data_IF_014356620066
#
_entry.id   IF_014356620066
#
_cell.length_a   1.000
_cell.length_b   1.000
_cell.length_c   1.000
_cell.angle_alpha   90.00
_cell.angle_beta   90.00
_cell.angle_gamma   90.00
#
_symmetry.space_group_name_H-M   'P 1'
#
loop_
_entity.id
_entity.type
_entity.pdbx_description
1 polymer ?
#
# COMPACT_ATOMS: atom_id res chain seq x y z
N UNK A 1 34.86 53.85 -27.74
CA UNK A 1 36.19 54.47 -27.26
C UNK A 1 35.14 55.44 -26.11
N UNK A 2 36.16 55.74 -25.09
CA UNK A 2 37.11 55.32 -24.24
C UNK A 2 36.61 54.94 -22.47
N UNK A 3 37.21 53.97 -21.79
CA UNK A 3 38.29 54.18 -21.14
C UNK A 3 38.23 55.28 -19.77
N UNK A 4 38.80 54.31 -18.88
CA UNK A 4 39.45 54.61 -17.54
C UNK A 4 38.73 55.06 -16.19
N UNK A 5 38.95 54.22 -14.91
CA UNK A 5 40.28 53.32 -14.45
C UNK A 5 40.35 53.17 -13.05
N UNK A 6 40.43 51.98 -12.65
CA UNK A 6 41.51 52.16 -11.49
C UNK A 6 40.98 52.52 -10.10
N UNK A 7 41.04 51.76 -9.01
CA UNK A 7 42.40 51.81 -8.06
C UNK A 7 41.90 51.36 -6.87
N UNK A 8 42.78 50.19 -6.53
CA UNK A 8 42.72 49.68 -4.85
C UNK A 8 43.86 50.73 -4.43
N UNK A 9 43.77 50.58 -2.87
CA UNK A 9 45.09 49.92 -1.98
C UNK A 9 44.08 49.51 -0.83
N UNK A 10 44.70 48.58 -0.68
CA UNK A 10 45.84 47.75 0.29
C UNK A 10 46.22 48.61 2.36
N UNK A 11 46.09 48.02 2.96
CA UNK A 11 47.10 47.58 3.84
C UNK A 11 46.78 46.97 5.42
N UNK A 12 46.87 45.28 5.47
CA UNK A 12 48.16 45.18 6.34
C UNK A 12 48.14 45.79 8.02
N UNK A 13 48.21 45.09 8.71
CA UNK A 13 48.91 44.84 10.17
C UNK A 13 48.81 43.39 10.85
N UNK A 14 49.51 42.80 10.91
CA UNK A 14 50.54 41.83 11.59
C UNK A 14 50.07 42.18 13.16
N UNK A 15 49.68 40.69 13.53
CA UNK A 15 50.68 40.12 14.10
C UNK A 15 50.39 39.95 15.85
N UNK A 16 50.63 38.43 16.35
CA UNK A 16 51.66 38.12 17.49
C UNK A 16 51.71 37.31 18.20
N UNK A 17 51.82 35.87 17.62
CA UNK A 17 51.94 34.69 19.24
C UNK A 17 53.40 35.75 19.84
N UNK A 18 53.63 34.62 21.01
CA UNK A 18 54.09 33.69 21.60
C UNK A 18 54.21 33.16 22.40
N UNK A 19 54.16 31.63 22.30
CA UNK A 19 54.78 30.82 22.92
C UNK A 19 55.02 30.61 24.47
N UNK A 20 54.74 29.17 24.95
CA UNK A 20 55.02 27.99 26.22
C UNK A 20 55.71 28.51 27.13
N UNK A 21 55.34 27.91 28.57
CA UNK A 21 56.26 26.66 28.60
C UNK A 21 55.41 25.55 29.82
N UNK A 22 55.61 24.85 30.06
CA UNK A 22 56.43 23.67 30.97
C UNK A 22 55.80 24.08 32.63
N UNK A 23 55.14 22.79 33.13
CA UNK A 23 56.59 21.80 33.68
C UNK A 23 54.97 20.96 35.02
N UNK A 24 55.01 19.68 35.10
CA UNK A 24 55.98 18.54 35.87
C UNK A 24 55.56 18.71 36.89
N UNK A 25 54.96 17.03 37.59
CA UNK A 25 54.77 16.47 38.82
C UNK A 25 54.03 16.77 39.85
N UNK A 26 53.46 16.24 40.77
CA UNK A 26 53.75 14.59 41.12
C UNK A 26 52.37 13.93 41.67
N UNK A 27 51.85 12.84 41.42
CA UNK A 27 52.14 11.80 42.23
C UNK A 27 51.72 11.62 43.81
N UNK A 28 50.79 11.00 44.22
CA UNK A 28 51.24 9.69 45.25
C UNK A 28 50.10 9.58 46.18
N UNK A 29 49.56 8.24 46.42
CA UNK A 29 48.80 7.74 47.56
C UNK A 29 48.10 8.40 47.89
N UNK A 30 46.68 7.28 48.39
CA UNK A 30 46.32 6.53 49.06
C UNK A 30 45.65 6.55 50.90
N UNK A 31 44.71 6.60 50.78
CA UNK A 31 44.39 5.61 52.29
C UNK A 31 42.73 4.91 51.90
N UNK A 32 42.70 3.85 52.43
CA UNK A 32 41.23 3.36 52.73
C UNK A 32 40.44 4.04 53.79
N UNK A 33 39.10 3.95 53.77
CA UNK A 33 38.82 3.21 54.96
C UNK A 33 36.82 3.31 54.78
N UNK A 34 36.80 2.02 55.36
CA UNK A 34 35.62 1.08 55.04
C UNK A 34 34.93 1.66 56.38
N UNK A 35 33.89 2.22 56.14
CA UNK A 35 32.53 2.08 57.52
C UNK A 35 31.07 1.82 56.99
N UNK A 36 30.15 1.00 56.80
CA UNK A 36 28.91 0.90 56.41
C UNK A 36 27.97 1.59 56.89
N UNK A 37 26.76 1.48 55.98
CA UNK A 37 25.40 2.32 55.88
C UNK A 37 24.47 1.22 55.11
N UNK A 38 23.81 0.81 55.47
CA UNK A 38 22.43 0.32 54.64
C UNK A 38 21.53 1.34 54.95
N UNK A 39 20.43 1.64 53.61
CA UNK A 39 19.68 2.27 53.73
C UNK A 39 18.87 2.14 52.07
N UNK A 40 17.74 2.08 52.00
CA UNK A 40 17.16 1.35 50.60
C UNK A 40 16.99 2.63 49.65
N UNK A 41 17.32 2.20 48.52
CA UNK A 41 17.12 3.13 47.25
C UNK A 41 16.36 1.55 46.25
N UNK A 42 14.68 2.34 46.42
CA UNK A 42 13.95 1.92 44.91
C UNK A 42 14.63 1.98 44.20
N UNK A 43 15.10 0.83 43.28
CA UNK A 43 15.43 1.04 41.99
C UNK A 43 14.52 1.11 40.94
N UNK A 44 14.33 2.29 40.23
CA UNK A 44 13.77 2.60 38.74
C UNK A 44 14.62 1.96 38.09
N UNK A 45 15.01 0.70 38.15
CA UNK A 45 15.60 0.38 36.88
C UNK A 45 14.99 0.64 35.56
N UNK A 46 15.05 1.38 35.18
CA UNK A 46 14.70 1.28 33.84
C UNK A 46 15.85 1.33 32.78
N UNK A 47 16.18 -0.10 32.43
CA UNK A 47 17.19 -0.88 32.02
C UNK A 47 17.46 -0.09 30.63
N UNK A 48 19.06 0.19 31.26
CA UNK A 48 19.73 1.09 29.41
C UNK A 48 20.30 0.69 28.65
N UNK A 49 19.49 -1.00 28.64
CA UNK A 49 19.45 -1.80 27.37
C UNK A 49 18.67 -1.54 26.28
N UNK A 50 18.05 -0.69 26.43
CA UNK A 50 16.86 0.19 25.23
C UNK A 50 17.59 0.82 24.75
N UNK A 51 19.06 1.51 24.78
CA UNK A 51 19.22 1.96 23.83
C UNK A 51 20.66 1.87 23.05
N UNK A 52 21.09 0.63 22.89
CA UNK A 52 22.38 -0.27 22.26
C UNK A 52 21.69 -1.09 21.14
N UNK A 53 20.48 -2.11 21.55
CA UNK A 53 19.83 -2.75 20.42
C UNK A 53 18.63 -1.92 20.24
N UNK A 54 18.11 -1.84 18.79
CA UNK A 54 16.91 -1.26 18.46
C UNK A 54 16.04 -1.68 19.15
N UNK A 55 14.42 -1.26 19.38
CA UNK A 55 13.53 -1.62 20.15
C UNK A 55 12.90 -3.42 19.34
N UNK A 56 13.67 -3.92 19.96
CA UNK A 56 12.88 -5.79 19.76
C UNK A 56 11.63 -5.94 19.84
N UNK A 57 10.67 -5.02 18.65
CA UNK A 57 9.31 -5.51 18.32
C UNK A 57 8.76 -7.23 19.29
N UNK A 58 8.11 -7.07 20.66
CA UNK A 58 7.79 -7.86 20.48
C UNK A 58 6.48 -8.69 19.48
N UNK A 59 6.18 -9.69 19.30
CA UNK A 59 5.62 -10.42 18.75
C UNK A 59 4.17 -9.81 18.73
N UNK A 60 3.50 -9.45 17.11
CA UNK A 60 2.32 -8.64 17.61
C UNK A 60 1.20 -9.91 16.96
N UNK A 61 0.15 -9.92 17.76
CA UNK A 61 -1.22 -10.61 17.58
C UNK A 61 -1.29 -10.01 16.29
N UNK A 62 -1.99 -10.45 15.15
CA UNK A 62 -3.35 -10.35 14.17
C UNK A 62 -3.56 -11.10 12.95
N UNK A 63 -4.35 -10.49 11.89
CA UNK A 63 -4.82 -11.53 11.14
C UNK A 63 -4.82 -10.30 10.13
N UNK A 64 -3.99 -11.30 8.89
CA UNK A 64 -4.34 -10.42 7.36
C UNK A 64 -4.72 -11.43 6.42
N UNK A 65 -5.65 -11.05 5.61
CA UNK A 65 -6.54 -11.52 4.81
C UNK A 65 -6.51 -10.47 3.82
N UNK A 66 -6.73 -11.72 2.21
CA UNK A 66 -6.03 -11.25 0.71
C UNK A 66 -6.44 -12.13 -0.14
N UNK A 67 -6.45 -11.84 -1.00
CA UNK A 67 -6.85 -12.46 -2.50
C UNK A 67 -5.52 -13.35 -3.00
N UNK A 68 -4.53 -13.29 -2.69
CA UNK A 68 -3.57 -13.85 -2.78
C UNK A 68 -2.98 -14.56 -1.57
N UNK A 69 -2.53 -16.10 -1.49
CA UNK A 69 -2.16 -16.73 -0.29
C UNK A 69 -0.73 -16.22 0.21
N UNK A 70 -0.02 -16.01 -0.99
CA UNK A 70 1.80 -16.33 -0.52
C UNK A 70 1.66 -14.30 0.10
N UNK A 71 0.66 -13.34 -0.35
CA UNK A 71 1.38 -11.98 0.32
C UNK A 71 0.59 -12.11 1.32
N UNK A 72 -0.55 -12.99 2.05
CA UNK A 72 -1.23 -12.96 3.11
C UNK A 72 -0.03 -13.21 4.38
N UNK A 73 0.54 -14.43 3.72
CA UNK A 73 1.51 -15.23 4.55
C UNK A 73 2.84 -14.04 5.13
N UNK A 74 2.85 -13.33 3.97
CA UNK A 74 4.29 -12.43 4.06
C UNK A 74 3.16 -11.38 5.23
N UNK A 75 2.16 -10.23 5.31
CA UNK A 75 1.47 -9.86 6.14
C UNK A 75 1.90 -10.51 7.59
N UNK A 76 1.04 -11.26 7.82
CA UNK A 76 0.96 -12.40 9.18
C UNK A 76 2.73 -12.20 9.46
N UNK A 77 3.78 -12.84 8.78
CA UNK A 77 5.00 -13.24 9.24
C UNK A 77 5.66 -11.55 10.05
N UNK A 78 5.31 -10.33 8.94
CA UNK A 78 5.47 -8.98 9.78
C UNK A 78 4.88 -8.73 11.05
N UNK A 79 3.49 -9.08 11.35
CA UNK A 79 2.97 -8.80 12.62
C UNK A 79 3.75 -9.82 13.46
N UNK A 80 3.93 -10.99 13.00
CA UNK A 80 4.52 -12.02 14.03
C UNK A 80 6.05 -12.05 14.46
N UNK A 81 6.77 -10.79 13.80
CA UNK A 81 8.08 -10.23 14.15
C UNK A 81 7.73 -8.92 14.72
N UNK A 82 6.22 -8.42 15.03
CA UNK A 82 6.08 -7.18 15.94
C UNK A 82 6.30 -6.49 15.24
N UNK A 83 5.99 -6.38 13.53
CA UNK A 83 5.35 -5.27 13.03
C UNK A 83 4.02 -4.90 13.31
N UNK A 84 3.30 -3.60 13.03
CA UNK A 84 2.32 -3.51 13.05
C UNK A 84 1.42 -3.80 12.11
N UNK A 85 0.00 -3.01 12.22
CA UNK A 85 -0.94 -3.31 10.61
C UNK A 85 -0.56 -2.36 9.89
N UNK A 86 0.42 -1.54 9.74
CA UNK A 86 1.05 -0.76 8.37
C UNK A 86 1.65 -1.60 8.19
N UNK A 87 2.55 -1.66 9.12
CA UNK A 87 4.29 -2.72 8.55
C UNK A 87 3.63 -3.77 7.38
N UNK A 88 3.05 -4.87 8.00
CA UNK A 88 2.39 -6.05 7.30
C UNK A 88 1.09 -5.50 6.13
N UNK A 89 0.60 -4.51 5.76
CA UNK A 89 -0.40 -3.78 4.90
C UNK A 89 0.75 -3.29 3.91
N UNK A 90 2.06 -3.03 4.44
CA UNK A 90 2.41 -2.13 3.35
C UNK A 90 3.55 -3.75 2.19
N UNK A 91 4.43 -4.12 3.51
CA UNK A 91 4.89 -5.92 3.59
C UNK A 91 3.91 -6.44 2.04
N UNK A 92 2.80 -7.04 2.36
CA UNK A 92 1.37 -7.41 1.71
C UNK A 92 1.36 -6.66 0.07
N UNK A 93 1.56 -5.30 0.27
CA UNK A 93 1.33 -4.87 -1.19
C UNK A 93 2.58 -4.74 -2.07
N UNK A 94 3.42 -4.91 -1.29
CA UNK A 94 5.04 -5.18 -2.00
C UNK A 94 4.84 -6.48 -2.17
N UNK A 95 4.16 -7.29 -1.82
CA UNK A 95 4.66 -9.13 -2.06
C UNK A 95 3.75 -9.05 -3.03
N UNK A 96 2.58 -8.27 -2.90
CA UNK A 96 1.38 -8.74 -4.46
C UNK A 96 2.16 -8.27 -5.59
N UNK A 97 2.60 -7.07 -5.14
CA UNK A 97 3.36 -6.63 -6.98
C UNK A 97 4.53 -8.13 -7.68
N UNK A 98 4.54 -8.75 -6.51
CA UNK A 98 5.82 -9.93 -6.71
C UNK A 98 4.55 -11.35 -7.11
N UNK A 99 3.67 -11.41 -6.20
CA UNK A 99 3.02 -12.73 -6.22
C UNK A 99 1.67 -12.55 -7.22
N UNK A 100 1.28 -11.44 -7.40
CA UNK A 100 0.18 -11.29 -8.17
C UNK A 100 0.38 -10.07 -9.52
N UNK A 101 1.43 -9.79 -9.93
CA UNK A 101 1.59 -8.82 -10.99
C UNK A 101 0.60 -8.35 -12.33
N UNK A 102 -0.70 -9.46 -12.32
CA UNK A 102 -1.86 -9.28 -12.79
C UNK A 102 -2.88 -8.07 -12.44
N UNK A 103 -3.20 -7.96 -11.26
CA UNK A 103 -3.51 -6.90 -10.79
C UNK A 103 -3.07 -6.08 -9.51
N UNK A 104 -1.41 -6.06 -9.38
CA UNK A 104 -0.81 -5.39 -8.25
C UNK A 104 0.74 -5.09 -9.30
N UNK A 105 1.04 -3.62 -9.30
CA UNK A 105 2.58 -3.74 -9.72
C UNK A 105 3.09 -2.18 -8.93
N UNK A 106 3.74 -1.85 -9.14
CA UNK A 106 4.43 -0.70 -8.70
C UNK A 106 4.03 0.57 -9.64
N UNK A 107 3.62 0.33 -11.35
CA UNK A 107 3.34 0.82 -11.70
C UNK A 107 2.15 1.19 -11.98
N UNK A 108 1.31 0.26 -11.17
CA UNK A 108 -0.16 0.76 -10.77
C UNK A 108 -0.70 1.99 -9.85
N UNK A 109 -1.85 1.87 -8.71
CA UNK A 109 -2.38 2.44 -8.12
C UNK A 109 -2.83 1.72 -6.91
N UNK A 110 -3.74 2.58 -5.97
CA UNK A 110 -4.65 2.17 -5.09
C UNK A 110 -5.33 2.76 -3.90
N UNK A 111 -5.67 2.40 -2.97
CA UNK A 111 -5.82 3.14 -1.78
C UNK A 111 -6.31 2.45 -0.33
N UNK A 112 -6.27 2.91 0.55
CA UNK A 112 -6.38 2.22 2.07
C UNK A 112 -6.76 3.16 2.61
N UNK A 113 -7.67 2.79 3.19
CA UNK A 113 -8.48 3.25 4.99
C UNK A 113 -8.03 2.62 6.30
N UNK A 114 -7.75 3.64 6.99
CA UNK A 114 -6.95 3.05 8.13
C UNK A 114 -7.28 3.78 9.13
N UNK A 115 -7.51 2.60 10.23
CA UNK A 115 -8.22 3.31 11.95
C UNK A 115 -7.72 2.88 12.76
N UNK A 116 -7.08 4.11 13.39
CA UNK A 116 -6.72 3.74 15.10
C UNK A 116 -7.67 3.36 15.83
N UNK A 117 -7.74 2.75 17.21
CA UNK A 117 -8.45 2.71 18.15
C UNK A 117 -8.55 4.16 18.87
N UNK A 118 -10.13 4.35 18.86
CA UNK A 118 -10.40 5.87 19.21
C UNK A 118 -9.94 6.86 18.25
N UNK A 119 -9.84 6.74 17.63
CA UNK A 119 -9.58 7.86 16.26
C UNK A 119 -10.34 7.85 15.20
N UNK A 120 -10.95 8.75 14.66
CA UNK A 120 -11.45 8.79 13.10
C UNK A 120 -10.62 8.09 11.85
N UNK A 121 -11.51 6.91 11.15
CA UNK A 121 -10.63 6.78 9.97
C UNK A 121 -10.17 7.89 8.57
N UNK A 122 -9.36 7.07 8.42
CA UNK A 122 -8.88 8.00 7.15
C UNK A 122 -8.27 7.24 6.10
N UNK A 123 -8.30 7.79 4.90
CA UNK A 123 -8.41 7.08 3.21
C UNK A 123 -6.73 7.73 3.10
N UNK A 124 -6.16 7.06 2.59
CA UNK A 124 -4.90 7.42 1.46
C UNK A 124 -5.51 7.07 0.22
N UNK A 125 -4.90 7.79 -0.19
CA UNK A 125 -5.50 7.19 -2.22
C UNK A 125 -4.11 7.88 -3.28
N UNK A 126 -4.12 6.68 -3.40
CA UNK A 126 -2.81 6.54 -4.51
C UNK A 126 -3.18 6.36 -6.11
N UNK A 127 -4.23 6.89 -6.46
CA UNK A 127 -4.87 6.27 -7.67
C UNK A 127 -4.05 5.97 -8.63
N UNK A 128 -3.98 5.26 -9.73
CA UNK A 128 -2.92 5.80 -11.59
C UNK A 128 -3.76 6.76 -11.82
N UNK A 129 -3.05 8.06 -12.02
CA UNK A 129 -3.02 9.30 -12.64
C UNK A 129 -2.23 8.95 -14.49
N UNK A 130 -2.82 9.93 -15.34
CA UNK A 130 -2.29 9.79 -16.48
C UNK A 130 -0.88 10.28 -16.27
N UNK A 131 0.31 10.01 -17.25
CA UNK A 131 0.88 10.56 -17.58
C UNK A 131 0.74 11.40 -18.56
N UNK A 132 1.63 12.89 -19.04
CA UNK A 132 2.14 14.19 -19.85
C UNK A 132 2.70 13.53 -20.98
N UNK A 133 3.58 12.97 -21.12
CA UNK A 133 4.56 12.74 -21.91
C UNK A 133 4.37 12.94 -23.27
N UNK A 134 5.11 12.66 -24.68
CA UNK A 134 4.53 12.14 -25.54
C UNK A 134 3.73 10.99 -26.39
N UNK A 135 2.91 11.15 -27.12
CA UNK A 135 1.96 9.86 -27.45
C UNK A 135 2.60 8.56 -27.46
N UNK A 136 2.37 7.42 -26.83
CA UNK A 136 2.94 6.38 -26.72
C UNK A 136 1.82 5.70 -27.62
N UNK A 137 2.34 4.49 -28.31
CA UNK A 137 1.35 3.37 -28.82
C UNK A 137 0.54 2.34 -27.63
N UNK A 138 1.07 2.11 -26.35
CA UNK A 138 0.45 1.86 -24.71
C UNK A 138 0.67 2.81 -23.79
N UNK A 139 -0.10 4.36 -23.68
CA UNK A 139 0.02 5.16 -22.41
C UNK A 139 -0.13 4.15 -20.97
N UNK A 140 1.04 4.65 -19.99
CA UNK A 140 1.03 4.11 -19.02
C UNK A 140 0.52 4.87 -17.97
N UNK A 141 0.05 4.24 -16.69
CA UNK A 141 -0.19 5.03 -15.37
C UNK A 141 1.02 5.66 -15.08
N UNK A 142 1.08 6.97 -14.02
CA UNK A 142 2.22 7.12 -13.40
C UNK A 142 2.09 5.92 -11.97
N UNK A 143 3.64 5.78 -11.91
CA UNK A 143 3.82 4.39 -10.77
C UNK A 143 3.47 5.19 -9.52
N UNK A 144 2.70 4.87 -8.54
CA UNK A 144 1.69 5.13 -7.30
C UNK A 144 1.84 4.54 -6.32
N UNK A 145 2.48 3.33 -6.32
CA UNK A 145 2.18 2.16 -5.10
C UNK A 145 3.28 2.75 -4.54
N UNK A 146 4.27 2.35 -4.79
CA UNK A 146 5.88 2.94 -3.95
C UNK A 146 5.30 3.91 -2.89
N UNK A 147 5.36 5.28 -3.42
CA UNK A 147 4.79 6.08 -2.69
C UNK A 147 3.37 6.26 -1.96
N UNK A 148 2.59 5.85 -2.14
CA UNK A 148 1.09 5.58 -1.21
C UNK A 148 1.32 4.61 -0.55
N UNK A 149 2.82 3.16 -0.37
CA UNK A 149 2.86 2.97 0.51
C UNK A 149 3.64 3.40 1.81
N UNK A 150 4.48 4.08 0.82
CA UNK A 150 5.95 4.86 1.94
C UNK A 150 5.23 5.64 2.63
N UNK A 151 4.38 6.24 2.46
CA UNK A 151 3.24 7.69 2.86
C UNK A 151 2.52 7.06 4.10
N UNK A 152 1.75 5.43 3.95
CA UNK A 152 1.20 4.69 4.36
C UNK A 152 1.83 4.15 6.11
N UNK A 153 3.25 3.42 5.64
CA UNK A 153 4.16 3.24 6.63
C UNK A 153 4.80 4.49 7.25
N UNK A 154 4.90 5.65 6.54
CA UNK A 154 5.68 6.61 7.62
C UNK A 154 4.55 7.65 8.84
N UNK A 155 3.41 7.48 8.13
CA UNK A 155 2.40 8.09 9.19
C UNK A 155 1.68 7.04 10.54
N UNK A 156 2.04 5.14 9.95
CA UNK A 156 1.48 4.58 10.85
C UNK A 156 2.36 3.39 11.34
N UNK A 157 3.44 3.33 10.35
CA UNK A 157 4.48 2.08 10.50
C UNK A 157 5.11 1.99 12.30
N UNK A 158 5.55 1.20 12.45
CA UNK A 158 6.42 0.73 13.61
C UNK A 158 8.16 0.61 13.45
N UNK A 159 8.37 -0.59 12.53
CA UNK A 159 9.75 -1.08 11.77
C UNK A 159 10.36 0.09 11.15
N UNK A 160 11.29 -0.52 10.48
CA UNK A 160 12.18 0.42 9.54
C UNK A 160 11.52 0.28 8.05
N UNK A 161 11.05 0.89 7.18
CA UNK A 161 10.33 0.85 6.23
C UNK A 161 11.08 -0.01 4.84
N UNK A 162 12.46 0.07 4.77
CA UNK A 162 13.38 -1.40 4.29
C UNK A 162 12.66 -2.57 4.92
N UNK A 163 12.42 -2.88 5.88
CA UNK A 163 12.28 -3.87 6.17
C UNK A 163 10.70 -4.74 5.69
N UNK A 164 9.85 -3.72 5.17
CA UNK A 164 8.59 -4.40 4.69
C UNK A 164 9.09 -4.69 3.26
N UNK A 165 9.93 -4.10 2.74
CA UNK A 165 10.21 -4.48 1.15
C UNK A 165 10.79 -6.33 1.07
N UNK A 166 11.93 -6.38 2.14
CA UNK A 166 12.65 -7.93 2.34
C UNK A 166 11.55 -8.44 1.97
N UNK A 167 10.69 -8.80 2.27
CA UNK A 167 10.09 -10.18 2.11
C UNK A 167 9.73 -10.29 0.74
N UNK A 168 9.35 -9.16 -0.22
CA UNK A 168 9.29 -9.02 -2.13
C UNK A 168 9.82 -9.63 -2.46
N UNK A 169 11.41 -9.25 -2.24
CA UNK A 169 12.44 -9.12 -2.68
C UNK A 169 12.95 -10.56 -2.85
N UNK A 170 12.66 -11.02 -0.98
CA UNK A 170 13.05 -12.55 -1.09
C UNK A 170 12.35 -13.81 -2.23
N UNK A 171 11.01 -13.33 -2.05
CA UNK A 171 9.62 -14.22 -2.80
C UNK A 171 10.26 -13.62 -4.49
N UNK A 172 10.52 -12.61 -4.99
CA UNK A 172 11.10 -12.75 -6.65
C UNK A 172 12.10 -12.99 -6.91
N UNK A 173 13.05 -13.29 -5.84
CA UNK A 173 14.30 -13.99 -5.54
C UNK A 173 14.44 -15.56 -5.74
N UNK A 174 13.64 -15.91 -4.73
CA UNK A 174 13.37 -17.81 -4.95
C UNK A 174 12.73 -18.21 -5.83
N UNK A 175 11.79 -17.09 -5.86
CA UNK A 175 10.52 -17.77 -7.13
C UNK A 175 9.05 -17.57 -6.10
N UNK A 176 8.28 -17.41 -6.63
CA UNK A 176 7.20 -17.62 -5.98
C UNK A 176 6.62 -18.58 -6.37
N UNK A 177 5.40 -19.52 -5.91
CA UNK A 177 4.27 -20.41 -6.50
C UNK A 177 3.06 -19.70 -7.32
N UNK A 178 3.03 -20.00 -8.73
CA UNK A 178 1.79 -19.46 -9.71
C UNK A 178 0.65 -19.85 -8.44
N UNK A 179 -0.50 -18.69 -8.19
CA UNK A 179 -1.58 -18.79 -7.32
C UNK A 179 -2.58 -19.49 -8.36
N UNK A 180 -3.96 -20.08 -8.15
CA UNK A 180 -4.84 -19.92 -9.23
C UNK A 180 -5.36 -19.03 -9.74
N UNK A 181 -5.08 -17.52 -9.17
CA UNK A 181 -5.71 -16.11 -9.39
C UNK A 181 -4.68 -16.00 -10.70
N UNK A 182 -3.58 -15.86 -10.73
CA UNK A 182 -2.12 -15.81 -10.95
C UNK A 182 -2.57 -16.26 -12.40
N UNK A 183 -2.85 -17.22 -12.06
CA UNK A 183 -3.14 -18.79 -13.61
C UNK A 183 -4.64 -18.34 -14.53
N UNK A 184 -5.14 -18.10 -13.40
CA UNK A 184 -6.40 -17.37 -14.69
C UNK A 184 -6.31 -16.16 -14.86
N UNK A 185 -5.88 -15.67 -14.37
CA UNK A 185 -5.50 -14.10 -15.19
C UNK A 185 -4.55 -14.50 -16.17
N UNK A 186 -3.63 -14.88 -16.64
CA UNK A 186 -3.04 -15.10 -17.35
C UNK A 186 -3.92 -15.74 -18.60
N UNK A 187 -4.91 -16.75 -18.31
CA UNK A 187 -5.42 -17.57 -19.25
C UNK A 187 -6.37 -16.93 -19.49
N UNK A 188 -6.74 -15.89 -19.20
CA UNK A 188 -7.53 -14.44 -19.71
C UNK A 188 -7.43 -14.04 -20.59
N UNK A 189 -6.00 -13.34 -20.44
CA UNK A 189 -5.29 -12.37 -21.34
C UNK A 189 -4.32 -12.92 -22.12
N UNK A 190 -3.89 -14.43 -22.24
CA UNK A 190 -2.98 -14.48 -22.87
C UNK A 190 -2.22 -14.12 -24.05
N UNK A 191 -3.13 -14.42 -24.89
CA UNK A 191 -3.13 -13.95 -25.82
C UNK A 191 -2.16 -12.55 -26.65
N UNK A 192 -3.08 -11.39 -26.50
CA UNK A 192 -2.54 -10.11 -26.29
C UNK A 192 -1.37 -9.74 -25.38
N UNK A 193 -1.08 -10.77 -24.30
CA UNK A 193 -0.29 -10.36 -23.48
C UNK A 193 1.31 -11.13 -23.97
N UNK A 194 0.66 -12.23 -24.73
CA UNK A 194 2.10 -13.33 -24.86
C UNK A 194 2.65 -12.38 -26.18
N UNK A 195 1.73 -11.88 -27.20
CA UNK A 195 2.32 -10.73 -28.15
C UNK A 195 3.81 -10.07 -28.11
N UNK A 196 4.01 -9.42 -26.59
CA UNK A 196 4.76 -8.96 -26.03
C UNK A 196 6.02 -9.36 -25.31
N UNK A 197 7.23 -9.55 -25.97
CA UNK A 197 8.19 -10.69 -25.86
C UNK A 197 8.66 -10.60 -24.15
N UNK A 198 8.65 -9.10 -23.68
CA UNK A 198 9.14 -9.03 -21.98
C UNK A 198 8.15 -9.99 -21.45
N UNK A 199 6.78 -9.57 -21.79
CA UNK A 199 5.78 -10.39 -20.52
C UNK A 199 5.58 -11.70 -20.80
N UNK A 200 6.26 -12.29 -22.04
CA UNK A 200 6.18 -13.48 -22.48
C UNK A 200 7.33 -13.96 -21.87
N UNK A 201 8.68 -13.57 -22.06
CA UNK A 201 9.75 -14.09 -21.26
C UNK A 201 9.56 -14.31 -19.81
N UNK A 202 8.39 -12.80 -19.08
CA UNK A 202 8.59 -13.28 -17.53
C UNK A 202 7.35 -14.43 -17.43
N UNK A 203 6.43 -14.55 -18.17
CA UNK A 203 5.36 -15.35 -18.27
C UNK A 203 5.81 -17.04 -18.06
N UNK A 204 6.52 -17.48 -18.71
CA UNK A 204 6.76 -18.80 -19.18
C UNK A 204 7.87 -19.83 -18.69
N UNK A 205 7.26 -20.34 -18.41
CA UNK A 205 8.21 -21.68 -17.62
C UNK A 205 9.29 -22.34 -18.80
N UNK A 206 9.20 -22.33 -19.90
CA UNK A 206 10.22 -22.92 -20.64
C UNK A 206 10.45 -21.78 -21.96
N UNK A 207 11.43 -22.39 -22.73
CA UNK A 207 11.97 -21.52 -24.28
C UNK A 207 10.74 -21.77 -25.11
N UNK A 208 9.90 -22.46 -24.91
CA UNK A 208 8.75 -22.48 -26.34
C UNK A 208 7.66 -21.56 -25.92
N UNK A 209 7.84 -21.28 -24.94
CA UNK A 209 6.68 -19.67 -24.62
C UNK A 209 5.34 -20.33 -24.01
N UNK A 210 5.17 -21.67 -23.44
CA UNK A 210 4.58 -22.28 -22.58
C UNK A 210 4.19 -21.52 -21.47
N UNK A 211 3.35 -20.93 -21.01
CA UNK A 211 2.76 -19.90 -19.96
C UNK A 211 2.87 -20.75 -18.69
N UNK A 212 3.25 -20.07 -17.58
CA UNK A 212 3.04 -20.69 -16.00
C UNK A 212 2.05 -20.94 -16.13
N UNK A 213 1.54 -21.85 -15.00
CA UNK A 213 0.47 -22.34 -14.40
C UNK A 213 -0.03 -22.14 -13.16
N UNK A 214 -0.94 -22.35 -12.10
CA UNK A 214 -1.22 -23.22 -10.87
C UNK A 214 0.32 -24.03 -10.93
N UNK A 215 0.80 -23.68 -9.31
CA UNK A 215 1.74 -24.67 -8.76
C UNK A 215 2.73 -24.55 -9.76
N UNK A 216 3.50 -23.60 -11.10
CA UNK A 216 4.65 -23.66 -11.23
C UNK A 216 5.50 -22.45 -10.28
N UNK A 217 6.72 -22.45 -10.53
CA UNK A 217 7.52 -21.86 -9.71
C UNK A 217 7.90 -20.83 -10.87
N UNK A 218 7.92 -19.22 -10.45
CA UNK A 218 7.94 -17.80 -11.18
C UNK A 218 8.80 -17.29 -10.51
N UNK A 219 10.34 -16.63 -11.28
CA UNK A 219 11.49 -15.99 -10.50
C UNK A 219 11.02 -14.63 -11.42
N UNK A 220 11.57 -13.51 -10.94
CA UNK A 220 11.17 -12.02 -11.00
C UNK A 220 12.67 -11.10 -10.65
N UNK A 221 14.08 -11.79 -11.21
CA UNK A 221 15.15 -11.25 -10.97
C UNK A 221 14.98 -9.82 -11.03
N UNK A 222 14.46 -9.12 -12.71
CA UNK A 222 14.52 -7.45 -12.73
C UNK A 222 14.04 -6.69 -11.58
N UNK A 223 12.50 -7.26 -11.26
CA UNK A 223 11.90 -6.61 -10.02
C UNK A 223 12.45 -6.33 -9.04
N UNK A 224 13.26 -7.64 -8.58
CA UNK A 224 13.35 -7.82 -7.47
C UNK A 224 14.85 -7.09 -7.46
N UNK A 225 16.06 -6.86 -8.09
CA UNK A 225 16.96 -5.64 -8.31
C UNK A 225 16.19 -4.25 -8.14
N UNK A 226 14.87 -3.87 -9.23
CA UNK A 226 14.38 -2.83 -8.33
C UNK A 226 13.85 -2.78 -7.10
N UNK A 227 13.34 -3.36 -6.42
CA UNK A 227 12.76 -3.38 -5.22
C UNK A 227 14.26 -3.11 -4.33
N UNK A 228 14.92 -3.80 -4.83
CA UNK A 228 16.72 -3.99 -3.54
C UNK A 228 16.96 -2.30 -3.69
N UNK A 229 16.76 -2.29 -4.92
CA UNK A 229 17.41 -0.65 -5.03
C UNK A 229 16.65 0.48 -4.60
N UNK A 230 15.11 0.68 -4.21
CA UNK A 230 14.05 1.23 -3.64
C UNK A 230 14.33 0.76 -1.91
N UNK A 231 14.62 -0.16 -1.68
CA UNK A 231 15.88 -0.35 -0.10
C UNK A 231 16.46 0.44 0.30
N UNK A 232 17.13 0.47 -0.48
CA UNK A 232 18.62 0.90 -0.26
C UNK A 232 18.93 2.36 -0.14
N UNK A 233 18.05 2.86 -0.95
CA UNK A 233 18.60 4.52 -1.39
C UNK A 233 17.01 4.82 -1.27
N UNK A 234 15.78 4.37 -1.05
CA UNK A 234 14.65 4.87 -1.00
C UNK A 234 13.81 4.70 -1.70
N UNK A 235 12.55 5.07 -1.72
CA UNK A 235 11.24 5.65 -2.55
C UNK A 235 11.62 6.69 -3.52
N UNK A 236 12.06 7.91 -2.91
CA UNK A 236 12.32 9.20 -3.36
C UNK A 236 13.06 9.31 -4.48
N UNK A 237 14.02 7.94 -4.34
CA UNK A 237 14.77 7.73 -5.75
C UNK A 237 13.75 7.56 -7.05
N UNK A 238 13.12 6.96 -7.02
CA UNK A 238 12.07 6.54 -8.22
C UNK A 238 10.99 8.13 -8.82
N UNK A 239 11.00 9.05 -8.06
CA UNK A 239 10.18 9.91 -8.12
C UNK A 239 10.90 11.35 -8.68
N UNK A 240 12.23 11.67 -7.65
CA UNK A 240 13.04 12.50 -7.80
C UNK A 240 14.31 12.20 -8.36
N UNK A 241 14.98 10.85 -7.83
CA UNK A 241 16.64 10.77 -8.26
C UNK A 241 16.72 9.90 -9.65
N UNK A 242 17.78 9.22 -9.10
CA UNK A 242 18.45 9.04 -10.83
C UNK A 242 17.38 7.13 -11.11
N UNK A 243 17.05 6.94 -10.03
CA UNK A 243 15.73 5.73 -10.88
C UNK A 243 14.65 6.24 -11.72
N UNK A 244 14.34 7.31 -11.26
CA UNK A 244 13.49 8.06 -12.29
C UNK A 244 13.59 8.22 -13.34
N UNK A 245 15.50 8.43 -14.17
CA UNK A 245 15.37 8.37 -15.05
C UNK A 245 15.62 7.04 -16.08
N UNK A 246 15.94 6.37 -14.80
CA UNK A 246 16.03 4.26 -15.56
C UNK A 246 14.14 4.37 -15.83
N UNK A 247 13.54 4.72 -15.04
CA UNK A 247 12.28 3.91 -15.31
C UNK A 247 11.49 4.80 -16.19
N UNK A 248 11.43 6.51 -16.15
CA UNK A 248 10.76 6.90 -17.51
C UNK A 248 11.64 6.19 -19.14
N UNK A 249 12.66 5.83 -19.01
CA UNK A 249 13.63 5.48 -20.23
C UNK A 249 13.02 4.19 -20.76
N UNK A 250 12.60 3.13 -19.56
CA UNK A 250 12.49 2.11 -19.85
C UNK A 250 10.79 2.25 -20.42
N UNK A 251 10.44 2.65 -19.34
CA UNK A 251 8.66 2.54 -19.86
C UNK A 251 8.55 3.46 -21.07
N UNK A 252 9.14 4.86 -21.80
CA UNK A 252 9.02 4.70 -22.78
C UNK A 252 9.20 3.98 -23.72
N UNK A 253 10.21 3.34 -23.71
CA UNK A 253 10.50 2.49 -24.41
C UNK A 253 9.39 1.61 -24.51
N UNK A 254 8.69 1.13 -23.88
CA UNK A 254 7.61 0.53 -23.91
C UNK A 254 6.25 1.11 -24.74
N UNK A 255 6.77 2.19 -24.52
CA UNK A 255 5.62 2.98 -24.90
C UNK A 255 4.36 3.77 -24.32
N UNK A 256 5.22 3.98 -22.65
CA UNK A 256 4.14 4.61 -21.81
C UNK A 256 3.86 6.28 -22.22
N UNK A 257 4.86 6.55 -22.47
CA UNK A 257 4.38 8.46 -22.38
C UNK A 257 4.38 9.09 -21.69
N UNK A 258 5.33 8.62 -20.45
CA UNK A 258 5.60 9.40 -19.20
C UNK A 258 6.58 10.45 -18.96
N UNK A 259 6.71 11.41 -18.27
CA UNK A 259 7.88 12.61 -17.67
C UNK A 259 8.35 12.49 -16.50
N UNK A 260 9.66 12.66 -16.27
CA UNK A 260 9.97 12.86 -14.87
C UNK A 260 8.99 13.77 -13.97
N UNK A 261 8.49 14.78 -14.41
CA UNK A 261 7.56 15.73 -13.59
C UNK A 261 6.52 15.05 -13.56
N UNK A 262 5.53 13.88 -14.37
CA UNK A 262 4.79 13.28 -13.69
C UNK A 262 5.04 12.53 -12.77
N UNK A 263 5.91 11.92 -12.73
CA UNK A 263 6.64 10.94 -11.98
C UNK A 263 6.53 12.10 -9.99
N UNK A 264 7.18 13.89 -10.34
CA UNK A 264 7.81 14.10 -9.13
C UNK A 264 6.53 14.44 -8.88
N UNK A 265 5.18 15.27 -9.65
CA UNK A 265 4.05 15.73 -9.11
C UNK A 265 2.89 14.67 -8.58
N UNK A 266 3.12 13.50 -8.92
CA UNK A 266 1.90 12.40 -8.37
C UNK A 266 1.69 12.52 -7.19
N UNK A 267 1.26 12.80 -6.07
CA UNK A 267 1.56 13.05 -5.12
C UNK A 267 0.53 12.14 -4.16
N UNK A 268 0.26 10.86 -3.54
CA UNK A 268 -0.65 10.78 -2.94
C UNK A 268 -1.62 11.25 -1.55
N UNK A 269 -2.46 11.54 -1.60
CA UNK A 269 -3.02 12.22 -0.85
C UNK A 269 -3.86 11.63 0.70
N UNK A 270 -3.93 12.16 1.50
CA UNK A 270 -4.40 12.18 3.02
C UNK A 270 -6.03 12.68 3.07
N UNK A 271 -6.85 12.20 3.11
CA UNK A 271 -8.19 12.94 3.26
C UNK A 271 -8.63 11.76 5.00
N UNK A 272 -9.98 12.56 4.95
CA UNK A 272 -10.65 11.91 6.70
C UNK A 272 -11.43 10.96 5.15
N UNK A 273 -11.80 9.64 5.97
CA UNK A 273 -13.01 8.96 5.58
C UNK A 273 -14.38 9.61 5.27
N UNK A 274 -15.26 9.21 4.28
CA UNK A 274 -16.65 9.31 4.41
C UNK A 274 -17.69 8.15 5.43
N UNK A 275 -17.86 9.22 5.90
CA UNK A 275 -18.81 8.40 7.16
C UNK A 275 -20.06 8.70 7.03
N UNK A 276 -20.93 7.32 7.73
CA UNK A 276 -22.20 7.22 7.68
C UNK A 276 -22.92 6.29 8.63
N UNK A 277 -24.27 7.25 9.38
CA UNK A 277 -24.11 5.90 10.30
C UNK A 277 -25.29 5.27 10.08
N UNK A 278 -25.44 4.41 11.07
CA UNK A 278 -26.51 3.19 10.81
C UNK A 278 -27.04 2.46 12.00
N UNK A 279 -27.91 3.07 12.84
CA UNK A 279 -28.03 2.42 14.01
C UNK A 279 -26.87 2.86 15.08
N UNK A 280 -26.30 1.75 16.18
CA UNK A 280 -25.37 2.35 16.38
C UNK A 280 -24.13 2.15 15.84
N UNK A 281 -24.11 1.72 14.47
CA UNK A 281 -22.79 1.68 13.78
C UNK A 281 -22.05 3.06 13.37
N UNK A 282 -21.35 3.52 13.03
CA UNK A 282 -20.30 4.70 12.47
C UNK A 282 -19.68 3.56 11.12
N UNK A 283 -20.19 3.89 9.90
CA UNK A 283 -19.09 3.15 8.93
C UNK A 283 -18.85 4.60 8.26
N UNK A 284 -17.54 3.77 8.15
CA UNK A 284 -16.39 4.87 7.27
C UNK A 284 -15.34 3.69 6.08
N UNK A 285 -16.11 4.70 4.87
CA UNK A 285 -15.65 4.37 3.20
C UNK A 285 -14.40 4.61 3.15
N UNK A 286 -13.52 4.39 1.95
CA UNK A 286 -12.80 5.12 1.04
C UNK A 286 -13.61 6.23 0.44
N UNK A 287 -12.77 7.73 0.13
CA UNK A 287 -12.74 8.98 0.02
C UNK A 287 -12.67 8.83 -1.84
N UNK A 288 -12.98 9.78 -2.41
CA UNK A 288 -12.23 10.25 -3.27
C UNK A 288 -11.22 10.52 -3.61
N UNK A 289 -10.59 10.25 -4.33
CA UNK A 289 -10.38 10.12 -5.68
C UNK A 289 -10.85 8.36 -5.93
N UNK A 290 -11.08 7.36 -5.14
CA UNK A 290 -11.18 6.16 -4.88
C UNK A 290 -12.80 6.12 -4.58
N UNK A 291 -13.63 6.25 -5.69
CA UNK A 291 -15.28 6.34 -5.71
C UNK A 291 -16.06 5.11 -5.30
N UNK A 292 -15.30 4.02 -5.25
CA UNK A 292 -16.20 3.00 -4.84
C UNK A 292 -16.94 2.61 -3.71
N UNK A 293 -15.82 3.93 -2.79
CA UNK A 293 -16.28 3.82 -1.56
C UNK A 293 -17.89 4.82 -1.51
N UNK A 294 -18.02 5.70 -2.51
CA UNK A 294 -19.34 6.11 -2.74
C UNK A 294 -20.38 5.41 -2.93
N UNK A 295 -20.30 4.23 -3.85
CA UNK A 295 -21.13 3.34 -4.53
C UNK A 295 -21.29 2.67 -3.63
N UNK A 296 -20.55 2.03 -2.31
CA UNK A 296 -20.88 1.00 -1.34
C UNK A 296 -22.10 1.88 -0.66
N UNK A 297 -21.43 3.43 -0.26
CA UNK A 297 -22.42 4.04 0.90
C UNK A 297 -23.70 4.04 0.13
N UNK A 298 -24.09 5.01 -1.02
CA UNK A 298 -25.38 4.92 -1.11
C UNK A 298 -25.70 3.45 -1.08
N UNK A 299 -25.50 2.41 -2.07
CA UNK A 299 -25.98 1.24 -2.09
C UNK A 299 -26.11 0.46 -1.04
N UNK A 300 -25.52 0.62 0.23
CA UNK A 300 -25.52 0.48 1.61
C UNK A 300 -27.14 0.92 2.54
N UNK A 301 -26.72 2.29 1.90
CA UNK A 301 -27.76 3.16 2.73
C UNK A 301 -29.81 3.46 1.81
N UNK A 302 -29.33 3.00 0.90
CA UNK A 302 -30.41 3.29 -0.16
C UNK A 302 -30.77 1.85 -0.82
N UNK A 303 -30.49 0.93 -0.72
CA UNK A 303 -30.42 -0.70 -1.72
C UNK A 303 -30.66 -0.58 -2.70
N UNK A 304 -29.82 -0.06 -3.41
CA UNK A 304 -29.81 0.32 -5.14
C UNK A 304 -28.73 -0.32 -5.31
N UNK A 305 -28.31 -0.60 -7.34
CA UNK A 305 -27.01 -1.12 -7.37
C UNK A 305 -25.73 -0.11 -7.27
N UNK A 306 -24.67 -0.39 -6.56
CA UNK A 306 -23.32 0.85 -6.18
C UNK A 306 -22.74 1.08 -7.61
N UNK A 307 -22.88 0.56 -9.12
CA UNK A 307 -22.63 0.62 -9.81
C UNK A 307 -23.25 2.13 -10.57
N UNK A 308 -24.65 2.27 -10.09
CA UNK A 308 -25.22 3.22 -10.76
C UNK A 308 -25.17 4.45 -9.99
N UNK A 309 -24.44 4.02 -8.47
CA UNK A 309 -24.70 4.91 -7.87
C UNK A 309 -23.18 5.97 -8.28
N UNK A 310 -22.00 5.00 -8.59
CA UNK A 310 -20.90 5.42 -8.85
C UNK A 310 -20.62 6.08 -10.70
N UNK A 311 -21.76 6.02 -11.30
CA UNK A 311 -22.05 5.90 -12.20
C UNK A 311 -22.78 7.28 -12.21
N UNK A 312 -23.40 8.08 -11.55
CA UNK A 312 -23.85 8.72 -11.22
C UNK A 312 -23.00 9.89 -10.57
N UNK A 313 -22.21 9.82 -10.18
CA UNK A 313 -21.29 10.46 -9.15
C UNK A 313 -19.83 10.94 -10.32
N UNK A 314 -19.39 9.52 -10.87
CA UNK A 314 -18.64 10.22 -12.34
C UNK A 314 -19.02 11.39 -13.61
N UNK A 315 -20.65 11.18 -13.70
CA UNK A 315 -21.23 12.11 -14.24
C UNK A 315 -21.91 13.30 -14.14
N UNK A 316 -21.96 13.84 -12.17
CA UNK A 316 -22.37 14.62 -11.65
C UNK A 316 -21.25 16.32 -11.38
N UNK A 317 -19.92 15.67 -12.24
CA UNK A 317 -18.92 16.44 -12.13
C UNK A 317 -17.77 17.04 -11.13
N UNK A 318 -18.33 16.42 -9.81
CA UNK A 318 -18.05 16.26 -8.89
C UNK A 318 -17.22 15.82 -8.12
N UNK A 319 -16.17 16.57 -7.37
CA UNK A 319 -14.62 15.85 -7.27
C UNK A 319 -14.71 15.37 -5.74
N UNK A 320 -14.78 16.37 -5.07
CA UNK A 320 -14.28 16.70 -3.09
C UNK A 320 -14.87 15.93 -2.37
N UNK A 321 -14.23 15.68 -1.25
CA UNK A 321 -14.77 14.68 -0.06
C UNK A 321 -16.05 15.45 0.73
N UNK A 322 -16.10 16.79 0.59
CA UNK A 322 -17.11 17.66 0.71
C UNK A 322 -18.41 17.06 0.02
N UNK A 323 -18.20 17.41 -1.06
CA UNK A 323 -19.47 16.66 -1.99
C UNK A 323 -19.73 15.49 -2.59
N UNK A 324 -19.54 14.50 -1.90
CA UNK A 324 -19.35 13.13 -1.69
C UNK A 324 -20.30 12.87 -0.83
N UNK A 325 -20.25 13.85 0.24
CA UNK A 325 -21.35 13.30 1.65
C UNK A 325 -22.38 13.76 0.98
N UNK A 326 -22.26 15.04 0.71
CA UNK A 326 -23.65 15.43 -0.15
C UNK A 326 -24.74 14.65 -0.99
N UNK A 327 -23.68 13.86 -1.93
CA UNK A 327 -23.58 13.27 -2.82
C UNK A 327 -24.43 11.70 -1.95
N UNK A 328 -23.79 11.09 -1.40
CA UNK A 328 -24.53 9.89 -0.53
C UNK A 328 -25.58 10.56 0.47
N UNK A 329 -25.81 11.50 0.78
CA UNK A 329 -27.02 11.65 1.50
C UNK A 329 -27.86 11.87 0.56
N UNK A 330 -27.69 12.61 -0.65
CA UNK A 330 -29.14 12.76 -1.83
C UNK A 330 -29.41 10.93 -2.18
N UNK A 331 -28.65 10.79 -1.97
CA UNK A 331 -28.60 8.97 -2.49
C UNK A 331 -29.23 8.80 -4.41
N UNK A 332 -28.37 9.63 -4.74
CA UNK A 332 -28.47 9.63 -6.37
C UNK A 332 -27.91 8.69 -6.89
N UNK A 333 -29.21 7.76 -8.22
CA UNK A 333 -28.26 6.47 -8.60
C UNK A 333 -29.27 6.26 -10.23
N UNK A 334 -29.25 7.58 -10.52
CA UNK A 334 -30.25 7.75 -11.44
C UNK A 334 -29.37 7.49 -13.03
N UNK A 335 -28.11 7.27 -12.95
CA UNK A 335 -27.87 6.84 -14.30
C UNK A 335 -27.31 5.06 -14.56
N UNK A 336 -27.59 4.95 -15.73
CA UNK A 336 -27.22 3.73 -16.26
C UNK A 336 -25.87 3.17 -15.78
N UNK A 337 -25.31 1.81 -15.26
CA UNK A 337 -24.78 1.12 -15.51
C UNK A 337 -23.31 1.89 -16.08
N UNK A 338 -22.17 0.99 -15.09
CA UNK A 338 -20.29 1.16 -15.42
C UNK A 338 -20.08 0.80 -16.91
N UNK A 339 -19.33 0.96 -17.99
CA UNK A 339 -18.75 -0.27 -18.91
C UNK A 339 -18.27 -1.17 -18.15
N UNK A 340 -18.01 -2.18 -18.37
CA UNK A 340 -16.52 -3.28 -17.40
C UNK A 340 -15.87 -2.89 -17.30
N UNK A 341 -15.16 -2.63 -16.18
CA UNK A 341 -14.22 -2.56 -14.97
C UNK A 341 -12.76 -3.30 -14.67
N UNK A 342 -11.51 -2.56 -15.02
CA UNK A 342 -10.93 -3.65 -14.79
C UNK A 342 -10.60 -4.28 -13.85
N UNK A 343 -9.81 -5.18 -13.54
CA UNK A 343 -9.89 -6.01 -12.41
C UNK A 343 -9.04 -5.34 -11.25
N UNK A 344 -9.15 -5.87 -10.03
CA UNK A 344 -8.19 -5.35 -8.81
C UNK A 344 -7.93 -6.33 -7.98
N UNK A 345 -7.26 -5.84 -6.35
CA UNK A 345 -6.91 -6.97 -5.58
C UNK A 345 -7.39 -6.52 -4.54
N UNK A 346 -7.05 -7.08 -3.37
CA UNK A 346 -7.62 -6.43 -2.05
C UNK A 346 -7.31 -7.67 -0.59
N UNK A 347 -6.74 -6.48 0.24
CA UNK A 347 -6.87 -7.53 1.29
C UNK A 347 -6.58 -6.53 2.80
N UNK A 348 -7.27 -7.17 3.96
CA UNK A 348 -7.27 -6.06 5.10
C UNK A 348 -6.60 -6.81 5.82
N UNK A 349 -6.05 -5.72 6.81
CA UNK A 349 -4.92 -6.48 7.97
C UNK A 349 -5.76 -5.47 9.24
N UNK A 350 -5.29 -6.63 10.41
CA UNK A 350 -5.24 -6.09 11.99
C UNK A 350 -4.50 -6.53 12.95
N UNK A 351 -3.98 -5.77 13.45
CA UNK A 351 -2.87 -5.93 14.63
C UNK A 351 -3.73 -6.32 15.95
N UNK A 352 -2.77 -6.46 17.18
CA UNK A 352 -3.47 -6.94 18.45
C UNK A 352 -3.47 -5.79 19.06
N UNK A 353 -3.40 -5.05 18.85
CA UNK A 353 -3.37 -3.18 19.46
C UNK A 353 -4.40 -2.45 18.76
N UNK A 354 -4.93 -3.12 17.71
CA UNK A 354 -6.18 -2.57 17.26
C UNK A 354 -6.01 -1.76 15.76
N UNK A 355 -5.15 -1.55 15.39
CA UNK A 355 -4.92 -0.49 13.94
C UNK A 355 -5.41 -1.40 12.89
N UNK A 356 -5.89 -0.98 12.14
CA UNK A 356 -6.66 -1.77 10.91
C UNK A 356 -6.49 -0.73 10.21
N UNK A 357 -6.16 -2.06 8.88
CA UNK A 357 -5.83 -1.14 7.36
C UNK A 357 -6.83 -2.46 6.44
N UNK A 358 -7.12 -1.57 5.39
CA UNK A 358 -8.01 -2.30 4.49
C UNK A 358 -7.54 -1.31 3.60
N UNK A 359 -7.04 -1.84 2.09
CA UNK A 359 -6.27 -1.71 1.00
C UNK A 359 -6.91 -2.24 -0.56
N UNK A 360 -7.11 -1.60 -1.39
CA UNK A 360 -7.10 -2.25 -2.85
C UNK A 360 -6.52 -1.38 -3.72
N UNK A 361 -5.32 -2.08 -4.30
CA UNK A 361 -4.76 -2.34 -5.53
C UNK A 361 -5.41 -2.51 -6.90
N UNK A 362 -4.72 -1.69 -8.09
CA UNK A 362 -4.83 -1.48 -9.29
C UNK A 362 -4.00 -1.30 -10.11
N UNK A 363 -4.72 -2.54 -11.93
CA UNK A 363 -3.31 -1.65 -12.75
C UNK A 363 -4.10 -0.51 -13.62
N UNK A 364 -5.38 -0.52 -13.23
CA UNK A 364 -6.08 -0.05 -14.43
C UNK A 364 -6.75 -1.29 -15.47
N UNK A 365 -6.21 -2.22 -15.38
CA UNK A 365 -6.46 -3.71 -16.21
C UNK A 365 -5.64 -4.81 -16.21
N UNK A 366 -5.95 -5.96 -16.50
CA UNK A 366 -5.10 -7.15 -16.08
C UNK A 366 -3.79 -6.96 -16.71
N UNK A 367 -2.63 -7.09 -15.63
CA UNK A 367 -1.36 -6.83 -16.56
C UNK A 367 -1.13 -5.39 -16.73
N UNK A 368 -2.15 -4.38 -16.33
CA UNK A 368 -2.02 -2.68 -17.20
C UNK A 368 -1.65 -2.80 -18.45
N UNK A 369 -0.73 -2.31 -18.78
CA UNK A 369 -0.48 -2.19 -20.22
C UNK A 369 -0.07 -3.81 -21.25
N UNK A 370 -0.26 -4.58 -20.27
CA UNK A 370 0.77 -6.01 -20.85
C UNK A 370 1.85 -5.82 -21.02
N UNK A 371 2.57 -4.78 -20.55
CA UNK A 371 4.23 -4.20 -21.30
C UNK A 371 4.98 -3.85 -19.48
N UNK A 372 6.81 -4.62 -20.13
CA UNK A 372 7.04 -3.88 -18.77
C UNK A 372 7.77 -2.61 -19.24
N UNK A 373 8.36 -2.19 -17.78
CA UNK A 373 9.40 -0.78 -17.74
C UNK A 373 10.92 -1.52 -18.03
N UNK A 374 10.91 -2.61 -19.07
CA UNK A 374 11.93 -3.25 -19.73
C UNK A 374 12.98 -3.42 -18.26
N UNK A 375 14.04 -2.96 -18.30
CA UNK A 375 15.43 -3.53 -17.27
C UNK A 375 14.84 -3.64 -15.61
N UNK A 376 13.49 -2.59 -15.52
CA UNK A 376 13.10 -2.57 -13.87
C UNK A 376 12.70 -4.31 -13.58
N UNK A 377 11.62 -4.64 -14.76
CA UNK A 377 10.75 -5.29 -14.35
C UNK A 377 9.40 -5.32 -13.46
N UNK A 378 9.30 -3.88 -13.56
CA UNK A 378 7.99 -3.46 -13.05
C UNK A 378 6.74 -3.38 -14.70
N UNK A 379 5.74 -3.68 -14.26
CA UNK A 379 4.53 -4.20 -15.10
C UNK A 379 4.10 -2.74 -15.07
N UNK A 380 3.71 -2.29 -16.43
CA UNK A 380 3.02 -0.78 -16.69
C UNK A 380 1.26 -0.97 -16.12
N UNK A 381 1.26 -0.17 -15.45
CA UNK A 381 -0.17 0.14 -14.89
C UNK A 381 -0.95 0.91 -16.51
N UNK A 382 -2.31 0.57 -16.40
CA UNK A 382 -3.11 1.20 -18.04
C UNK A 382 -3.05 2.76 -16.96
N UNK A 383 -3.52 3.78 -18.19
CA UNK A 383 -3.46 5.02 -17.85
C UNK A 383 -5.10 5.26 -17.80
N UNK A 384 -5.28 5.93 -16.76
CA UNK A 384 -6.60 5.67 -16.75
C UNK A 384 -8.15 6.54 -18.06
N UNK A 385 -7.32 7.30 -18.94
CA UNK A 385 -7.95 7.61 -19.50
C UNK A 385 -8.43 6.82 -21.52
N UNK A 386 -7.72 5.78 -21.13
CA UNK A 386 -7.83 4.58 -21.88
C UNK A 386 -8.79 3.67 -21.15
N UNK A 387 -8.15 3.41 -20.01
CA UNK A 387 -8.53 2.37 -18.89
C UNK A 387 -9.67 2.43 -18.10
N UNK A 388 -10.72 2.71 -17.91
CA UNK A 388 -11.81 3.40 -16.36
C UNK A 388 -10.62 2.71 -15.51
N UNK A 389 -11.00 3.97 -14.28
CA UNK A 389 -10.55 3.34 -12.82
C UNK A 389 -11.45 2.66 -12.29
N UNK A 390 -10.79 1.02 -11.66
CA UNK A 390 -11.71 0.23 -11.15
C UNK A 390 -12.77 1.03 -9.87
N UNK A 391 -13.65 0.44 -9.29
CA UNK A 391 -14.00 0.93 -8.08
C UNK A 391 -13.24 0.09 -6.86
N UNK A 392 -12.47 0.62 -6.39
CA UNK A 392 -11.92 0.50 -5.16
C UNK A 392 -12.15 0.74 -4.00
N UNK A 393 -13.12 -0.19 -3.16
CA UNK A 393 -14.15 -0.22 -2.36
C UNK A 393 -13.28 -0.99 -0.95
N UNK A 394 -13.13 0.02 0.28
CA UNK A 394 -13.16 -0.74 1.64
C UNK A 394 -13.73 -0.01 2.49
N UNK A 395 -14.52 -0.61 3.67
CA UNK A 395 -14.68 -0.34 4.71
C UNK A 395 -14.58 -0.54 6.19
N UNK A 396 -15.14 0.24 6.97
CA UNK A 396 -14.79 -0.11 8.13
C UNK A 396 -16.19 -0.36 9.04
N UNK A 397 -16.48 -0.68 10.18
CA UNK A 397 -17.96 -0.83 11.02
C UNK A 397 -17.27 -0.45 12.56
N UNK A 398 -17.40 0.63 12.76
CA UNK A 398 -17.27 1.08 14.03
C UNK A 398 -18.26 0.75 15.02
N UNK A 399 -18.28 0.41 16.36
CA UNK A 399 -19.21 0.23 17.61
C UNK A 399 -18.68 1.63 17.95
N UNK A 400 -19.94 1.69 19.24
CA UNK A 400 -19.64 2.63 20.40
C UNK A 400 -18.04 3.40 20.76
N UNK A 401 -18.10 4.31 20.74
CA UNK A 401 -16.57 4.59 21.42
C UNK A 401 -15.10 4.32 20.37
N UNK A 402 -15.65 3.91 19.02
CA UNK A 402 -14.58 4.01 17.56
C UNK A 402 -14.14 2.12 18.00
N UNK A 403 -14.47 1.66 18.31
CA UNK A 403 -14.12 0.43 18.50
C UNK A 403 -14.57 -0.69 17.30
N UNK A 404 -13.59 -0.69 16.40
CA UNK A 404 -13.52 -1.56 15.15
C UNK A 404 -13.97 -2.64 14.66
N UNK A 405 -15.83 -3.14 14.43
CA UNK A 405 -16.29 -4.48 14.46
C UNK A 405 -15.53 -5.42 13.63
N UNK A 406 -15.41 -4.52 12.13
CA UNK A 406 -15.07 -5.01 10.95
C UNK A 406 -14.27 -4.31 10.33
N UNK A 407 -14.08 -5.12 9.48
CA UNK A 407 -13.16 -4.26 8.26
C UNK A 407 -13.06 -5.15 6.57
N UNK A 408 -13.08 -4.48 6.28
CA UNK A 408 -14.16 -4.92 4.45
C UNK A 408 -13.31 -4.48 3.50
N UNK A 409 -12.36 -5.55 2.49
CA UNK A 409 -12.11 -4.30 1.20
C UNK A 409 -12.67 -5.89 -0.01
N UNK A 410 -13.14 -5.08 -0.82
CA UNK A 410 -13.32 -5.73 -2.16
C UNK A 410 -12.47 -5.60 -3.31
N UNK A 411 -12.62 -6.50 -4.11
CA UNK A 411 -12.22 -6.75 -5.51
C UNK A 411 -12.87 -7.19 -6.46
N UNK A 412 -12.58 -7.39 -7.40
CA UNK A 412 -13.31 -7.34 -9.14
C UNK A 412 -13.48 -6.44 -9.54
N UNK A 413 -14.09 -5.83 -10.91
CA UNK A 413 -14.72 -5.58 -11.85
C UNK A 413 -15.68 -4.37 -11.12
N UNK A 414 -16.72 -4.50 -11.87
CA UNK A 414 -18.34 -3.74 -11.22
C UNK A 414 -18.73 -3.60 -10.21
N UNK A 415 -18.71 -5.15 -9.22
CA UNK A 415 -19.14 -5.81 -8.28
C UNK A 415 -18.38 -5.55 -6.91
N UNK A 416 -17.03 -4.72 -6.96
CA UNK A 416 -16.58 -4.43 -6.00
C UNK A 416 -16.77 -3.73 -4.78
N UNK A 417 -17.74 -2.16 -5.27
CA UNK A 417 -18.59 -1.72 -4.83
C UNK A 417 -20.24 -2.20 -4.06
N UNK A 418 -20.62 -3.62 -4.53
CA UNK A 418 -21.61 -3.90 -4.54
C UNK A 418 -21.38 -4.72 -2.85
N UNK A 419 -20.32 -5.37 -3.30
CA UNK A 419 -19.78 -6.63 -2.06
C UNK A 419 -19.48 -6.33 -0.78
N UNK A 420 -18.95 -4.75 -0.77
CA UNK A 420 -18.95 -4.17 0.35
C UNK A 420 -20.22 -3.71 0.69
N UNK A 421 -21.46 -3.24 0.15
CA UNK A 421 -22.28 -2.95 0.55
C UNK A 421 -23.58 -4.15 1.01
N UNK A 422 -22.66 -5.29 0.27
CA UNK A 422 -23.84 -6.61 0.74
C UNK A 422 -22.87 -6.99 2.53
N UNK A 423 -21.37 -6.79 2.31
CA UNK A 423 -21.20 -7.13 3.45
C UNK A 423 -21.52 -6.20 4.68
N UNK A 424 -21.52 -5.24 4.58
CA UNK A 424 -21.99 -4.20 5.62
C UNK A 424 -23.86 -4.46 6.13
N UNK A 425 -24.43 -4.66 4.62
CA UNK A 425 -25.30 -5.19 5.20
C UNK A 425 -26.05 -6.25 6.64
N UNK A 426 -24.79 -7.83 5.48
CA UNK A 426 -24.98 -8.85 6.62
C UNK A 426 -24.27 -8.83 8.22
N UNK A 427 -23.28 -7.83 7.96
CA UNK A 427 -23.00 -7.46 9.23
C UNK A 427 -24.22 -6.35 10.54
N UNK A 428 -24.55 -5.56 9.99
CA UNK A 428 -25.09 -4.25 10.50
C UNK A 428 -26.70 -5.14 10.53
N UNK A 429 -27.19 -6.05 9.76
CA UNK A 429 -28.64 -5.89 9.76
C UNK A 429 -29.16 -7.16 10.38
N UNK A 430 -28.29 -7.99 9.69
CA UNK A 430 -28.59 -9.95 9.68
C UNK A 430 -27.54 -10.12 10.63
N UNK A 431 -26.13 -9.65 11.05
CA UNK A 431 -25.88 -10.32 12.65
C UNK A 431 -24.79 -11.20 11.81
N UNK A 432 -24.56 -11.49 10.23
CA UNK A 432 -23.86 -12.79 9.91
C UNK A 432 -22.35 -12.46 9.38
N UNK A 433 -22.15 -13.04 9.32
CA UNK A 433 -20.27 -12.73 8.54
C UNK A 433 -20.22 -12.18 7.49
N UNK A 434 -19.50 -11.57 6.99
CA UNK A 434 -19.36 -11.03 6.12
C UNK A 434 -18.41 -12.02 4.68
N UNK A 435 -19.87 -12.17 3.69
CA UNK A 435 -19.43 -12.87 3.08
C UNK A 435 -20.14 -12.49 1.29
N UNK A 436 -19.82 -12.52 0.71
CA UNK A 436 -19.96 -12.11 -0.71
C UNK A 436 -20.59 -13.62 -1.62
N UNK A 437 -21.82 -13.40 -1.95
CA UNK A 437 -22.19 -14.26 -2.73
C UNK A 437 -22.89 -13.80 -4.12
N UNK A 438 -22.88 -12.63 -4.25
CA UNK A 438 -23.68 -11.96 -5.73
C UNK A 438 -22.28 -11.06 -6.73
N UNK A 439 -22.29 -12.21 -7.87
CA UNK A 439 -21.45 -11.65 -8.76
C UNK A 439 -19.97 -11.76 -8.73
N UNK A 440 -19.13 -11.17 -9.44
CA UNK A 440 -17.68 -11.18 -9.27
C UNK A 440 -17.12 -10.45 -8.47
N UNK A 441 -17.30 -10.01 -6.90
CA UNK A 441 -17.38 -9.36 -6.45
C UNK A 441 -16.26 -10.53 -5.46
N UNK A 442 -14.93 -10.03 -5.17
CA UNK A 442 -14.46 -10.73 -3.71
C UNK A 442 -14.24 -9.82 -2.44
N UNK A 443 -14.87 -10.32 -1.69
CA UNK A 443 -14.37 -9.68 -0.24
C UNK A 443 -13.69 -10.32 0.60
N UNK A 444 -12.75 -9.96 1.19
CA UNK A 444 -11.88 -10.01 2.18
C UNK A 444 -12.22 -9.27 3.39
N UNK A 445 -12.25 -9.88 4.48
CA UNK A 445 -13.07 -9.22 5.78
C UNK A 445 -12.21 -10.16 6.79
N UNK A 446 -12.14 -9.00 8.26
CA UNK A 446 -11.72 -9.14 9.59
C UNK A 446 -13.64 -9.15 10.73
N UNK A 447 -14.14 -9.90 10.91
CA UNK A 447 -15.08 -9.44 12.11
C UNK A 447 -14.12 -9.44 13.31
N UNK A 448 -14.66 -8.65 13.92
CA UNK A 448 -14.19 -8.86 15.70
C UNK A 448 -15.80 -8.98 16.52
N UNK A 449 -15.42 -9.32 17.70
CA UNK A 449 -15.83 -9.55 18.91
C UNK A 449 -15.47 -8.84 19.73
N UNK A 450 -16.02 -8.68 21.06
CA UNK A 450 -15.39 -7.77 22.18
C UNK A 450 -13.72 -8.65 22.63
N UNK A 451 -13.99 -10.03 22.27
CA UNK A 451 -12.82 -11.18 22.77
C UNK A 451 -12.24 -11.97 21.74
N UNK A 452 -12.55 -11.30 20.53
CA UNK A 452 -11.97 -12.19 19.61
C UNK A 452 -12.21 -11.28 18.12
N UNK A 453 -11.37 -11.77 17.08
CA UNK A 453 -11.05 -11.67 15.67
C UNK A 453 -11.02 -12.66 15.34
N UNK A 454 -11.50 -12.83 13.33
CA UNK A 454 -11.83 -13.58 12.77
C UNK A 454 -11.82 -13.09 11.30
N UNK A 455 -10.36 -13.44 10.89
CA UNK A 455 -10.49 -13.35 9.10
C UNK A 455 -11.04 -14.32 8.28
N UNK A 456 -12.41 -14.11 7.08
CA UNK A 456 -12.26 -14.31 6.40
C UNK A 456 -12.17 -13.88 4.72
N UNK A 457 -11.59 -14.87 3.95
CA UNK A 457 -11.46 -14.56 2.69
C UNK A 457 -12.29 -15.19 2.08
N UNK A 458 -12.71 -14.32 0.79
CA UNK A 458 -13.66 -15.07 -0.39
C UNK A 458 -13.80 -16.14 -0.61
N UNK A 459 -14.89 -16.85 -0.69
CA UNK A 459 -15.67 -18.29 -0.60
C UNK A 459 -14.89 -18.99 -2.33
N UNK A 460 -14.87 -18.00 -3.11
CA UNK A 460 -13.87 -18.63 -4.42
C UNK A 460 -12.48 -19.73 -4.51
N UNK A 461 -12.32 -19.70 -2.91
CA UNK A 461 -11.02 -20.69 -2.89
C UNK A 461 -9.59 -20.20 -3.18
N UNK A 462 -10.16 -18.78 -3.78
CA UNK A 462 -8.29 -18.16 -4.53
C UNK A 462 -7.58 -16.84 -3.21
N UNK A 463 -8.54 -16.85 -2.42
CA UNK A 463 -7.55 -16.08 -0.89
C UNK A 463 -7.28 -16.60 -0.10
N UNK A 464 -6.37 -15.87 0.81
CA UNK A 464 -6.70 -16.55 2.42
C UNK A 464 -6.31 -15.75 3.74
N UNK A 465 -6.85 -16.20 4.68
CA UNK A 465 -7.23 -15.89 6.26
C UNK A 465 -5.78 -16.33 6.88
N UNK A 466 -4.68 -15.58 7.38
CA UNK A 466 -3.65 -15.89 7.92
C UNK A 466 -4.13 -15.34 9.12
N UNK A 467 -3.79 -15.85 10.28
CA UNK A 467 -3.29 -15.22 11.65
C UNK A 467 -2.33 -15.80 12.18
N UNK A 468 -1.38 -14.72 13.20
CA UNK A 468 -0.48 -15.21 13.86
C UNK A 468 -0.89 -16.10 15.11
N UNK A 469 0.24 -16.78 15.42
CA UNK A 469 0.05 -18.19 16.68
C UNK A 469 -0.08 -16.72 17.91
N UNK A 470 -1.42 -16.75 18.80
CA UNK A 470 -1.58 -16.25 20.05
C UNK A 470 -0.43 -17.54 20.82
N UNK A 471 0.86 -16.79 21.74
CA UNK A 471 1.75 -17.31 22.61
C UNK A 471 0.55 -17.51 23.55
N UNK A 472 0.08 -18.45 24.18
CA UNK A 472 -0.21 -18.32 25.38
C UNK A 472 0.48 -18.66 26.47
#
# INVERSE_FOLDING_TARGET
VPQHDSQTPSSSCLSKRPTRRWVRHCALLASVSLLGGALGACSSGKSLKHHLFGPTNAPNSGIVVADEPQAALIGRDVLARGGNAADAATATAFALSVTLPSRASLGGGGACLVVRPGKAAESITFVPVNGSGPTGDRPASVPMVARGLFLLHLRYGSVQFGETIDPAITLGQQGITVSRLLSDDIAAVKAPLFSNEGMRALLSKDATGTAVSEGDQLTQPRLTSFLSRLKLVGVGDLYTGALSDVFVSQANQAGAALTRDDLRHAIPGWTKALTLSSGRYIIDVLAPPADGGIGSAVAFSRNVPAENAVSAWRHSGLHSVQEARGFITSGRSDATGLPPLPASTSFVVRDGQGLSVGCVLTENNLFGTGRLAGSTGVVLGGAPRYYPTPLLSAAFINAPHNQVQAILAASGQNDAAQAIADGLRNITQNHMVATTTSGSGVLNSITCTDTSCTGHAATNGKGLSAQTLQHR
#
